data_IF_179813972828
#
_entry.id   IF_179813972828
#
_cell.length_a   1.000
_cell.length_b   1.000
_cell.length_c   1.000
_cell.angle_alpha   90.00
_cell.angle_beta   90.00
_cell.angle_gamma   90.00
#
_symmetry.space_group_name_H-M   'P 1'
#
loop_
_entity.id
_entity.type
_entity.pdbx_description
1 polymer ?
#
# COMPACT_ATOMS: atom_id res chain seq x y z
N UNK A 1 2.30 8.09 -12.41
CA UNK A 1 2.35 7.49 -13.54
C UNK A 1 3.45 7.18 -13.60
N UNK A 2 3.13 5.60 -14.47
CA UNK A 2 4.83 5.15 -14.62
C UNK A 2 4.88 5.32 -15.96
N UNK A 3 6.37 5.64 -16.16
CA UNK A 3 7.08 6.01 -17.25
C UNK A 3 7.11 5.05 -18.07
N UNK A 4 7.22 5.25 -19.44
CA UNK A 4 6.98 4.73 -20.49
C UNK A 4 8.58 3.49 -20.91
N UNK A 5 8.65 2.44 -20.80
CA UNK A 5 9.02 1.46 -21.27
C UNK A 5 9.74 1.49 -22.45
N UNK A 6 10.49 1.96 -22.84
CA UNK A 6 11.27 1.84 -24.43
C UNK A 6 11.88 0.57 -24.71
N UNK A 7 11.20 -0.19 -25.24
CA UNK A 7 11.89 -1.95 -25.89
C UNK A 7 12.87 -1.58 -27.35
N UNK A 8 14.03 -1.65 -27.08
CA UNK A 8 14.74 -1.82 -28.31
C UNK A 8 15.19 -3.08 -28.50
N UNK A 9 14.78 -3.94 -29.75
CA UNK A 9 14.96 -5.15 -30.40
C UNK A 9 15.79 -4.87 -31.21
N UNK A 10 16.98 -5.48 -30.56
CA UNK A 10 18.52 -5.71 -32.22
C UNK A 10 18.34 -7.05 -33.09
N UNK A 11 18.02 -6.93 -33.73
CA UNK A 11 18.09 -8.32 -34.30
C UNK A 11 19.66 -8.53 -35.55
N UNK A 12 20.17 -9.72 -35.55
CA UNK A 12 21.16 -10.04 -35.99
C UNK A 12 20.81 -10.87 -37.75
N UNK A 13 20.88 -10.16 -38.48
CA UNK A 13 20.53 -10.22 -39.87
C UNK A 13 21.85 -11.28 -40.29
N UNK A 14 21.95 -12.35 -41.63
CA UNK A 14 23.43 -12.65 -42.31
C UNK A 14 23.98 -11.51 -43.22
N UNK A 15 25.16 -11.03 -42.94
CA UNK A 15 25.57 -10.12 -43.43
C UNK A 15 25.83 -8.62 -42.72
N UNK A 16 25.36 -8.27 -41.60
CA UNK A 16 25.08 -7.37 -40.69
C UNK A 16 24.61 -7.32 -39.66
N UNK A 17 24.70 -6.17 -38.64
CA UNK A 17 23.50 -5.95 -37.53
C UNK A 17 22.21 -4.86 -38.19
N UNK A 18 20.92 -4.87 -38.44
CA UNK A 18 19.97 -4.05 -38.72
C UNK A 18 19.43 -3.59 -37.60
N UNK A 19 19.86 -2.70 -37.17
CA UNK A 19 19.17 -2.33 -36.08
C UNK A 19 17.95 -1.53 -36.58
N UNK A 20 16.26 -2.45 -36.16
CA UNK A 20 15.16 -1.72 -35.91
C UNK A 20 14.58 -0.95 -34.84
N UNK A 21 14.49 0.19 -34.37
CA UNK A 21 14.13 0.71 -33.41
C UNK A 21 12.22 0.73 -33.74
N UNK A 22 12.12 -0.70 -32.85
CA UNK A 22 10.73 -0.77 -32.36
C UNK A 22 10.55 0.24 -31.29
N UNK A 23 10.05 1.22 -31.06
CA UNK A 23 9.71 1.86 -29.90
C UNK A 23 8.24 1.62 -29.92
N UNK A 24 8.28 0.93 -29.01
CA UNK A 24 6.61 0.46 -28.48
C UNK A 24 6.29 0.72 -26.76
N UNK A 25 5.66 1.90 -26.29
CA UNK A 25 5.52 2.39 -25.55
C UNK A 25 5.19 1.31 -24.54
N UNK A 26 5.12 0.71 -23.56
CA UNK A 26 4.47 -0.71 -22.94
C UNK A 26 4.17 0.78 -21.59
N UNK A 27 2.57 0.65 -21.95
CA UNK A 27 2.03 1.50 -21.03
C UNK A 27 1.53 0.19 -20.02
N UNK A 28 1.54 0.27 -18.45
CA UNK A 28 0.99 -1.05 -17.55
C UNK A 28 -0.31 -0.41 -18.06
N UNK A 29 -0.94 -1.78 -17.77
CA UNK A 29 -2.57 -1.73 -18.44
C UNK A 29 -3.27 -1.64 -16.96
N UNK A 30 -4.65 -1.13 -16.63
CA UNK A 30 -5.82 -1.29 -15.55
C UNK A 30 -6.85 -1.61 -16.19
N UNK A 31 -7.14 -2.57 -17.09
CA UNK A 31 -8.12 -3.00 -17.74
C UNK A 31 -8.35 -4.52 -16.71
N UNK A 32 -9.31 -4.86 -15.62
CA UNK A 32 -9.79 -5.69 -15.24
C UNK A 32 -9.33 -7.06 -16.26
N UNK A 33 -9.32 -7.27 -17.74
CA UNK A 33 -9.06 -8.51 -18.20
C UNK A 33 -7.76 -8.98 -18.48
N UNK A 34 -7.08 -8.18 -18.39
CA UNK A 34 -5.23 -8.59 -18.08
C UNK A 34 -5.02 -9.08 -16.83
N UNK A 35 -6.18 -8.85 -15.38
CA UNK A 35 -5.67 -9.31 -14.69
C UNK A 35 -7.14 -10.24 -14.25
N UNK A 36 -7.33 -11.17 -15.23
CA UNK A 36 -8.83 -12.18 -15.39
C UNK A 36 -7.86 -13.26 -14.51
N UNK A 37 -6.78 -13.60 -13.71
CA UNK A 37 -6.44 -14.40 -12.89
C UNK A 37 -6.58 -14.26 -11.47
N UNK A 38 -6.45 -13.08 -11.19
CA UNK A 38 -6.81 -12.40 -9.90
C UNK A 38 -8.42 -12.32 -9.47
N UNK A 39 -8.91 -12.73 -8.41
CA UNK A 39 -9.91 -12.21 -7.29
C UNK A 39 -10.54 -10.88 -7.73
N UNK A 40 -11.79 -10.63 -7.72
CA UNK A 40 -11.95 -9.32 -7.51
C UNK A 40 -11.32 -8.44 -6.23
N UNK A 41 -11.43 -9.02 -4.74
CA UNK A 41 -10.74 -8.19 -3.92
C UNK A 41 -8.73 -8.28 -4.59
N UNK A 42 -8.53 -9.23 -4.91
CA UNK A 42 -7.11 -8.99 -5.06
C UNK A 42 -6.73 -8.17 -6.32
N UNK A 43 -7.80 -8.13 -7.55
CA UNK A 43 -7.60 -6.82 -8.09
C UNK A 43 -7.43 -5.67 -7.58
N UNK A 44 -8.59 -5.21 -6.74
CA UNK A 44 -8.97 -4.40 -6.04
C UNK A 44 -7.57 -3.93 -4.63
N UNK A 45 -6.44 -4.85 -4.56
CA UNK A 45 -5.88 -4.94 -3.61
C UNK A 45 -6.26 -5.03 -2.16
N UNK A 46 -7.40 -5.20 -2.10
CA UNK A 46 -8.33 -5.66 -0.79
C UNK A 46 -7.58 -6.71 -0.14
N UNK A 47 -7.53 -6.53 0.88
CA UNK A 47 -7.06 -7.99 1.93
C UNK A 47 -7.37 -7.37 3.48
N UNK A 48 -7.65 -8.56 4.09
CA UNK A 48 -7.12 -8.28 5.77
C UNK A 48 -5.71 -8.52 6.09
N UNK A 49 -5.43 -7.85 6.75
CA UNK A 49 -4.11 -7.90 7.35
C UNK A 49 -4.26 -8.92 8.81
N UNK A 50 -3.81 -9.92 8.62
CA UNK A 50 -4.01 -11.48 10.27
C UNK A 50 -2.72 -11.63 10.46
N UNK A 51 -2.05 -11.11 10.53
CA UNK A 51 -0.82 -10.94 10.35
C UNK A 51 -0.40 -11.61 12.11
N UNK A 52 0.63 -11.55 12.63
CA UNK A 52 0.53 -12.01 14.28
C UNK A 52 0.38 -10.55 15.22
N UNK A 53 -0.44 -10.68 16.14
CA UNK A 53 -0.86 -9.98 16.95
C UNK A 53 -2.09 -8.46 16.36
N UNK A 54 -2.40 -8.93 15.24
CA UNK A 54 -3.56 -8.01 14.44
C UNK A 54 -4.51 -8.73 14.78
N UNK A 55 -5.33 -9.58 15.01
CA UNK A 55 -6.84 -10.21 15.41
C UNK A 55 -7.03 -10.36 14.28
N UNK A 56 -8.72 -11.00 14.11
CA UNK A 56 -9.07 -11.55 12.97
C UNK A 56 -9.86 -10.51 12.81
N UNK A 57 -10.09 -9.89 10.92
CA UNK A 57 -11.34 -9.22 10.77
C UNK A 57 -10.94 -8.09 10.97
N UNK A 58 -9.82 -7.19 11.78
CA UNK A 58 -9.69 -5.95 12.27
C UNK A 58 -9.05 -4.73 11.33
N UNK A 59 -7.89 -4.98 10.74
CA UNK A 59 -7.73 -4.38 10.14
C UNK A 59 -7.83 -4.67 8.50
N UNK A 60 -8.12 -4.22 7.67
CA UNK A 60 -8.03 -4.36 6.08
C UNK A 60 -7.35 -2.81 5.59
N UNK A 61 -6.91 -3.12 4.31
CA UNK A 61 -6.54 -2.67 3.07
C UNK A 61 -6.57 -3.43 1.86
N UNK A 62 -6.52 -1.49 0.97
CA UNK A 62 -6.66 -1.90 -0.20
C UNK A 62 -6.43 -0.56 -1.62
N UNK A 63 -6.45 -0.67 -2.59
CA UNK A 63 -6.53 0.35 -3.63
C UNK A 63 -7.29 1.50 -2.81
N UNK A 64 -7.92 2.25 -3.63
CA UNK A 64 -8.62 3.32 -3.53
C UNK A 64 -9.65 3.02 -4.08
N UNK A 65 -10.95 2.92 -3.14
CA UNK A 65 -12.55 2.59 -3.13
C UNK A 65 -13.17 3.83 -3.58
N UNK A 66 -12.66 5.02 -4.00
CA UNK A 66 -13.36 6.34 -4.74
C UNK A 66 -12.84 6.67 -6.09
N UNK A 67 -11.11 6.77 -6.27
CA UNK A 67 -10.67 6.84 -7.00
C UNK A 67 -10.33 5.99 -8.44
N UNK A 68 -11.27 6.59 -9.50
CA UNK A 68 -11.29 5.88 -10.90
C UNK A 68 -10.34 5.86 -11.82
N UNK A 69 -9.39 6.32 -11.68
CA UNK A 69 -8.11 6.69 -12.15
C UNK A 69 -7.13 5.21 -12.66
N UNK A 70 -7.39 3.96 -11.65
CA UNK A 70 -7.01 2.70 -11.61
C UNK A 70 -7.83 1.26 -12.33
N UNK A 71 -9.23 2.31 -12.31
CA UNK A 71 -10.07 1.44 -12.62
C UNK A 71 -10.75 -0.07 -11.45
N UNK A 72 -9.99 -0.07 -10.64
CA UNK A 72 -10.13 -0.69 -9.06
C UNK A 72 -11.30 -0.26 -8.16
N UNK A 73 -11.58 1.21 -7.78
CA UNK A 73 -12.70 1.48 -7.62
C UNK A 73 -14.15 0.94 -6.59
N UNK A 74 -15.07 0.59 -7.74
CA UNK A 74 -16.08 0.09 -7.80
C UNK A 74 -15.78 -1.48 -7.12
N UNK A 75 -14.60 -2.21 -7.48
CA UNK A 75 -14.31 -3.49 -6.97
C UNK A 75 -13.97 -3.56 -4.83
N UNK A 76 -12.84 -2.10 -5.02
CA UNK A 76 -12.28 -1.75 -3.47
C UNK A 76 -13.75 -1.71 -2.72
N UNK A 77 -14.78 -0.62 -3.09
CA UNK A 77 -15.52 -0.59 -2.54
C UNK A 77 -16.98 -1.41 -2.10
N UNK A 78 -17.19 -2.55 -3.53
CA UNK A 78 -17.82 -3.83 -2.68
C UNK A 78 -16.67 -4.46 -2.14
N UNK A 79 -16.01 -4.84 -2.18
CA UNK A 79 -15.14 -5.46 -1.37
C UNK A 79 -15.13 -4.73 0.61
N UNK A 80 -15.10 -3.26 0.66
CA UNK A 80 -15.18 -2.39 1.97
C UNK A 80 -16.82 -2.93 2.06
N UNK A 81 -18.07 -2.72 1.10
CA UNK A 81 -19.05 -3.85 1.61
C UNK A 81 -19.22 -4.73 2.40
N UNK A 82 -18.57 -5.56 1.88
CA UNK A 82 -19.27 -7.35 1.80
C UNK A 82 -18.62 -7.55 3.18
N UNK A 83 -17.36 -6.72 3.71
CA UNK A 83 -16.26 -6.48 4.93
C UNK A 83 -16.91 -5.80 5.76
N UNK A 84 -17.60 -5.11 5.79
CA UNK A 84 -18.84 -4.42 6.68
C UNK A 84 -17.47 -3.19 7.48
N UNK A 85 -16.90 -2.73 6.59
CA UNK A 85 -15.74 -1.66 7.13
C UNK A 85 -16.46 -0.54 7.65
N UNK A 86 -16.54 -0.52 9.01
CA UNK A 86 -17.40 0.89 9.80
C UNK A 86 -16.21 2.08 9.31
N UNK A 87 -14.99 2.26 9.64
CA UNK A 87 -14.02 3.19 9.51
C UNK A 87 -12.89 3.10 8.47
N UNK A 88 -12.44 4.13 8.11
CA UNK A 88 -11.41 3.99 6.64
C UNK A 88 -10.36 5.50 7.01
N UNK A 89 -9.40 5.11 6.80
CA UNK A 89 -8.27 6.26 6.90
C UNK A 89 -7.56 6.14 5.60
N UNK A 90 -8.32 7.31 4.57
CA UNK A 90 -7.82 7.51 3.01
C UNK A 90 -6.04 8.55 3.22
N UNK A 91 -5.51 7.90 3.36
CA UNK A 91 -4.14 7.98 2.96
C UNK A 91 -3.65 9.03 1.73
N UNK A 92 -4.41 9.01 0.74
CA UNK A 92 -3.76 9.51 -0.49
C UNK A 92 -4.92 11.02 -0.44
N UNK A 93 -5.77 11.08 -0.45
CA UNK A 93 -7.03 12.22 -1.11
C UNK A 93 -6.93 13.46 0.24
N UNK A 94 -7.51 14.43 0.35
CA UNK A 94 -8.08 15.59 1.33
C UNK A 94 -9.17 15.61 1.21
N UNK A 95 -10.31 15.11 0.36
CA UNK A 95 -11.82 14.83 0.48
C UNK A 95 -12.27 13.89 -0.43
N UNK A 96 -13.50 13.34 -0.40
CA UNK A 96 -14.19 12.82 -1.42
C UNK A 96 -14.59 13.59 -2.59
N UNK A 97 -13.58 13.73 -3.85
CA UNK A 97 -14.35 14.89 -4.73
C UNK A 97 -14.65 14.51 -5.75
N UNK A 98 -14.23 12.71 -6.16
CA UNK A 98 -14.53 12.22 -7.20
C UNK A 98 -16.28 11.88 -7.34
N UNK A 99 -16.07 12.27 -8.88
CA UNK A 99 -17.90 12.01 -9.78
C UNK A 99 -18.18 10.69 -9.51
N UNK A 100 -19.52 10.29 -9.36
CA UNK A 100 -20.30 8.90 -9.46
C UNK A 100 -19.96 8.49 -8.46
N UNK A 101 -19.86 8.45 -7.28
CA UNK A 101 -19.52 7.79 -6.38
C UNK A 101 -20.46 8.06 -4.99
N UNK A 102 -21.28 8.96 -5.55
CA UNK A 102 -22.32 9.55 -4.60
C UNK A 102 -23.00 8.14 -3.73
N UNK A 103 -23.58 6.89 -4.54
CA UNK A 103 -23.91 5.76 -4.26
C UNK A 103 -23.25 4.51 -3.47
N UNK A 104 -21.65 4.85 -3.58
CA UNK A 104 -20.72 4.39 -3.14
C UNK A 104 -21.03 3.77 -1.33
N UNK A 105 -20.34 2.34 -1.00
CA UNK A 105 -20.41 1.69 0.41
C UNK A 105 -19.74 3.07 1.11
N UNK A 106 -18.56 3.32 0.80
CA UNK A 106 -17.65 4.02 0.99
C UNK A 106 -18.39 5.74 1.79
N UNK A 107 -19.43 6.02 1.05
CA UNK A 107 -19.68 7.34 1.55
C UNK A 107 -20.80 7.19 3.13
N UNK A 108 -20.96 5.68 3.39
CA UNK A 108 -21.37 5.53 4.79
C UNK A 108 -20.60 5.23 6.35
N UNK A 109 -19.52 5.44 5.66
CA UNK A 109 -18.38 4.62 6.71
C UNK A 109 -18.02 5.99 7.49
N UNK A 110 -17.21 6.00 8.35
CA UNK A 110 -17.22 6.91 9.17
C UNK A 110 -14.78 7.23 8.06
N UNK A 111 -14.63 8.18 7.90
CA UNK A 111 -13.56 8.73 7.23
C UNK A 111 -12.90 9.71 7.52
N UNK A 112 -11.72 9.34 7.56
CA UNK A 112 -10.48 10.41 7.48
C UNK A 112 -9.80 10.68 6.31
N UNK A 113 -9.01 12.02 6.03
CA UNK A 113 -8.79 12.41 4.87
C UNK A 113 -7.16 13.39 5.02
N UNK A 114 -6.44 12.31 4.99
CA UNK A 114 -5.11 12.54 5.27
C UNK A 114 -4.20 13.55 4.27
N UNK A 115 -4.22 12.71 3.24
CA UNK A 115 -3.02 13.46 2.06
C UNK A 115 -1.86 13.23 1.96
N UNK A 116 -1.57 12.51 2.65
CA UNK A 116 0.02 12.11 3.04
C UNK A 116 0.72 11.62 1.97
N UNK A 117 1.88 12.01 1.57
CA UNK A 117 3.31 12.31 1.02
C UNK A 117 3.89 10.53 0.95
N UNK A 118 5.19 10.58 0.36
CA UNK A 118 5.60 9.27 1.02
C UNK A 118 6.62 9.24 1.16
N UNK A 119 6.81 10.17 2.20
CA UNK A 119 8.06 10.61 2.92
C UNK A 119 7.74 10.66 4.54
N UNK A 120 7.74 9.99 4.99
CA UNK A 120 7.13 9.57 6.38
C UNK A 120 7.79 9.85 8.09
N UNK A 121 9.06 11.21 7.32
CA UNK A 121 9.47 11.44 8.38
C UNK A 121 9.73 13.58 8.60
N UNK A 122 8.51 13.76 7.17
CA UNK A 122 8.29 14.94 6.57
C UNK A 122 6.95 15.46 7.73
N UNK A 123 7.06 16.78 7.95
CA UNK A 123 6.25 16.87 9.00
C UNK A 123 4.85 16.81 8.91
N UNK A 124 4.52 17.28 7.61
CA UNK A 124 2.95 17.00 7.04
C UNK A 124 2.59 15.46 7.43
N UNK A 125 3.16 14.70 6.78
CA UNK A 125 2.88 13.58 7.01
C UNK A 125 3.13 12.68 8.41
N UNK A 126 3.91 13.37 9.08
CA UNK A 126 3.84 12.80 10.92
C UNK A 126 2.56 13.52 11.15
N UNK A 127 2.20 14.52 11.25
CA UNK A 127 0.91 15.15 11.73
C UNK A 127 0.02 14.39 10.99
N UNK A 128 -0.60 14.15 9.63
CA UNK A 128 -1.26 13.50 8.89
C UNK A 128 -1.43 11.92 9.71
N UNK A 129 0.20 11.61 9.97
CA UNK A 129 -0.15 9.93 11.01
C UNK A 129 -0.60 10.10 12.30
N UNK A 130 -0.48 11.15 12.82
CA UNK A 130 -0.97 11.58 14.48
C UNK A 130 -2.22 11.33 14.27
N UNK A 131 -3.16 12.27 13.45
CA UNK A 131 -4.13 12.45 12.86
C UNK A 131 -5.37 10.87 12.72
N UNK A 132 -4.25 10.56 11.60
CA UNK A 132 -5.07 8.70 11.35
C UNK A 132 -4.93 7.85 12.28
N UNK A 133 -3.73 7.75 13.51
CA UNK A 133 -3.86 7.30 14.54
C UNK A 133 -5.29 7.46 15.52
N UNK A 134 -5.15 8.14 16.04
CA UNK A 134 -6.16 8.99 17.07
C UNK A 134 -7.08 9.09 16.38
N UNK A 135 -7.73 8.93 15.12
CA UNK A 135 -9.03 8.29 14.54
C UNK A 135 -9.14 6.97 14.70
N UNK A 136 -8.44 6.24 14.44
CA UNK A 136 -8.63 4.98 14.92
C UNK A 136 -9.08 4.34 16.22
N UNK A 137 -8.15 4.54 16.83
CA UNK A 137 -7.98 5.01 18.42
C UNK A 137 -9.73 5.21 19.06
N UNK A 138 -10.31 6.10 18.51
CA UNK A 138 -11.88 7.01 18.37
C UNK A 138 -12.82 6.68 17.84
N UNK A 139 -12.77 5.67 16.72
CA UNK A 139 -13.82 4.73 16.14
C UNK A 139 -13.85 3.62 15.83
N UNK A 140 -14.47 2.67 16.03
CA UNK A 140 -14.88 1.19 15.93
C UNK A 140 -14.27 1.01 14.99
N UNK A 141 -13.69 -0.16 14.69
CA UNK A 141 -13.36 -1.21 13.40
C UNK A 141 -15.14 -1.92 13.01
N UNK A 142 -15.17 -2.71 11.74
CA UNK A 142 -13.25 -2.87 10.84
C UNK A 142 -12.84 -2.14 10.20
N UNK A 143 -12.02 -1.64 10.22
CA UNK A 143 -10.73 -0.56 9.54
C UNK A 143 -10.62 -0.79 8.57
N UNK A 144 -10.29 -0.06 7.34
CA UNK A 144 -9.63 0.03 6.08
C UNK A 144 -8.61 1.00 5.98
N UNK A 145 -7.21 1.24 5.84
CA UNK A 145 -5.93 2.15 5.48
C UNK A 145 -6.10 1.88 3.81
N UNK A 146 -6.65 2.86 3.04
CA UNK A 146 -5.78 2.66 1.63
C UNK A 146 -5.30 4.31 1.37
N UNK A 147 -4.89 3.90 -0.06
CA UNK A 147 -4.31 4.90 -0.79
C UNK A 147 -4.73 4.82 -1.91
N UNK A 148 -3.89 4.87 -2.89
CA UNK A 148 -4.19 5.28 -4.41
C UNK A 148 -4.05 3.29 -5.28
N UNK A 149 -3.02 2.91 -5.17
CA UNK A 149 -2.66 1.49 -5.34
C UNK A 149 -3.13 0.73 -4.16
N UNK A 150 -3.20 1.25 -3.24
CA UNK A 150 -2.80 0.33 -1.41
C UNK A 150 -1.72 0.23 -1.36
N UNK A 151 -0.85 0.17 -1.92
CA UNK A 151 1.19 -0.19 -2.32
C UNK A 151 1.87 0.68 -1.36
N UNK A 152 2.20 1.82 -1.63
CA UNK A 152 3.00 2.65 -1.15
C UNK A 152 2.69 2.78 0.69
N UNK A 153 1.60 3.81 0.50
CA UNK A 153 1.68 4.64 2.03
C UNK A 153 0.76 3.48 2.64
N UNK A 154 -0.64 3.13 1.95
CA UNK A 154 -1.06 1.99 2.91
C UNK A 154 -0.38 0.90 3.44
N UNK A 155 0.59 0.42 2.28
CA UNK A 155 2.07 -0.49 2.73
C UNK A 155 2.86 0.00 4.06
N UNK A 156 3.03 1.00 4.44
CA UNK A 156 4.14 1.78 5.21
C UNK A 156 2.82 1.53 6.51
N UNK A 157 2.05 2.30 6.17
CA UNK A 157 1.18 2.70 8.09
C UNK A 157 0.67 1.16 8.37
N UNK A 158 0.23 0.15 6.98
CA UNK A 158 0.42 -1.15 7.83
C UNK A 158 1.70 -1.72 8.38
N UNK A 159 2.60 -2.27 7.34
CA UNK A 159 3.85 -2.19 8.59
C UNK A 159 3.70 -1.87 9.45
N UNK A 160 3.70 -0.57 9.79
CA UNK A 160 4.02 0.00 10.88
C UNK A 160 3.01 -1.00 12.00
N UNK A 161 1.78 -1.03 11.71
CA UNK A 161 1.03 -1.34 12.87
C UNK A 161 1.26 -2.37 12.73
N UNK A 162 1.37 -4.12 12.16
CA UNK A 162 2.43 -4.87 12.69
C UNK A 162 3.24 -4.71 13.05
N UNK A 163 4.25 -4.30 13.04
CA UNK A 163 5.82 -3.68 13.77
C UNK A 163 4.91 -3.56 15.39
N UNK A 164 4.04 -3.12 15.15
CA UNK A 164 3.26 -2.67 16.58
C UNK A 164 3.08 -3.47 17.22
N UNK A 165 2.03 -4.39 16.88
CA UNK A 165 1.31 -5.38 17.26
C UNK A 165 2.27 -6.82 17.24
N UNK A 166 3.60 -6.95 16.58
CA UNK A 166 4.22 -7.91 17.75
C UNK A 166 4.36 -9.06 16.33
N UNK A 167 4.12 -8.66 14.82
CA UNK A 167 4.19 -9.17 13.91
C UNK A 167 5.96 -9.22 13.31
N UNK A 168 6.23 -10.53 12.91
CA UNK A 168 7.57 -10.37 12.74
C UNK A 168 8.07 -9.80 11.06
N UNK A 169 9.44 -9.53 10.84
CA UNK A 169 9.61 -8.77 9.95
C UNK A 169 9.17 -9.90 8.32
N UNK A 170 9.38 -10.86 8.53
CA UNK A 170 9.26 -12.17 7.26
C UNK A 170 7.61 -11.67 7.18
N UNK A 171 6.56 -11.82 8.20
CA UNK A 171 5.22 -11.31 8.01
C UNK A 171 4.60 -9.94 7.39
N UNK A 172 5.31 -9.57 7.97
CA UNK A 172 5.66 -7.54 7.11
C UNK A 172 5.94 -7.97 5.97
N UNK A 173 6.86 -8.26 5.87
CA UNK A 173 7.49 -8.45 4.03
C UNK A 173 6.64 -8.99 3.40
N UNK A 174 5.91 -9.92 3.52
CA UNK A 174 5.01 -10.99 2.87
C UNK A 174 3.66 -9.88 2.71
N UNK A 175 3.08 -9.73 3.29
CA UNK A 175 2.27 -8.54 3.67
C UNK A 175 2.39 -7.35 2.61
N UNK A 176 3.68 -6.77 2.41
CA UNK A 176 3.81 -5.70 1.66
C UNK A 176 4.25 -5.98 -0.03
N UNK A 177 4.38 -7.39 0.08
CA UNK A 177 4.84 -7.90 -1.20
C UNK A 177 3.63 -8.28 -2.11
N UNK A 178 2.17 -8.82 -1.54
CA UNK A 178 1.11 -9.42 -1.64
C UNK A 178 0.45 -8.51 -2.94
N UNK A 179 0.92 -7.15 -3.16
CA UNK A 179 0.72 -6.32 -4.46
C UNK A 179 1.60 -5.95 -5.51
N UNK A 180 2.89 -6.66 -4.77
CA UNK A 180 3.94 -6.71 -6.23
C UNK A 180 3.57 -8.29 -6.64
N UNK A 181 3.49 -9.51 -6.05
CA UNK A 181 2.94 -10.36 -7.02
C UNK A 181 1.92 -10.51 -7.48
N UNK A 182 0.87 -9.84 -7.26
CA UNK A 182 -0.96 -9.75 -7.88
C UNK A 182 -0.62 -8.44 -8.91
N UNK A 183 0.01 -7.60 -8.89
CA UNK A 183 -0.02 -6.53 -10.00
C UNK A 183 1.37 -6.43 -10.73
N UNK A 184 2.78 -6.83 -10.24
CA UNK A 184 3.51 -6.82 -11.24
C UNK A 184 4.08 -7.97 -11.40
N UNK A 185 3.30 -9.13 -11.24
CA UNK A 185 3.81 -10.53 -11.38
C UNK A 185 5.45 -10.95 -10.69
N UNK A 186 5.79 -10.18 -9.14
CA UNK A 186 7.35 -10.93 -8.87
C UNK A 186 7.06 -11.97 -8.04
N UNK A 187 8.37 -12.66 -8.51
CA UNK A 187 8.40 -14.18 -7.69
C UNK A 187 8.81 -13.62 -6.78
N UNK A 188 8.52 -14.53 -5.34
CA UNK A 188 9.24 -14.63 -4.30
C UNK A 188 10.74 -15.14 -4.42
N UNK A 189 11.51 -14.90 -3.88
CA UNK A 189 12.75 -15.22 -4.40
C UNK A 189 13.62 -14.72 -5.23
N UNK A 190 12.77 -14.06 -6.39
CA UNK A 190 13.67 -13.49 -7.49
C UNK A 190 14.67 -12.35 -7.66
N UNK A 191 15.23 -11.66 -8.21
CA UNK A 191 15.93 -10.68 -8.44
C UNK A 191 15.31 -9.53 -8.06
N UNK A 192 13.99 -9.10 -8.63
CA UNK A 192 12.89 -8.14 -8.56
C UNK A 192 12.58 -7.98 -6.87
N UNK A 193 12.24 -9.60 -6.68
CA UNK A 193 11.68 -9.46 -5.47
C UNK A 193 12.97 -8.57 -4.27
N UNK A 194 13.91 -9.58 -4.40
CA UNK A 194 14.92 -8.70 -3.25
C UNK A 194 15.36 -7.29 -3.58
N UNK A 195 15.33 -7.13 -4.74
CA UNK A 195 15.37 -5.51 -5.36
C UNK A 195 14.29 -5.02 -4.45
N UNK A 196 13.08 -5.05 -4.45
CA UNK A 196 12.09 -3.88 -3.81
C UNK A 196 12.08 -4.14 -2.39
N UNK A 197 12.08 -5.80 -1.87
CA UNK A 197 12.05 -5.63 -0.41
C UNK A 197 13.53 -4.83 0.63
N UNK A 198 14.58 -4.86 -0.36
CA UNK A 198 16.24 -4.73 0.27
C UNK A 198 16.10 -2.91 0.17
N UNK A 199 15.64 -2.89 -1.09
CA UNK A 199 16.13 -1.20 -1.31
C UNK A 199 15.24 -0.28 -1.70
N UNK A 200 14.03 -0.69 -1.52
CA UNK A 200 13.07 -0.05 -1.52
C UNK A 200 12.37 -0.39 0.56
N UNK A 201 11.72 -1.43 0.56
CA UNK A 201 10.93 -1.75 1.45
C UNK A 201 11.50 -1.76 2.99
N UNK A 202 12.66 -2.03 3.04
CA UNK A 202 13.67 -2.31 4.20
C UNK A 202 14.07 -0.79 4.47
N UNK A 203 14.54 -0.25 3.20
CA UNK A 203 15.36 1.10 3.71
C UNK A 203 13.92 2.00 3.96
N UNK A 204 13.18 1.78 3.57
CA UNK A 204 11.76 3.27 4.02
C UNK A 204 11.96 2.50 5.75
N UNK A 205 11.35 1.35 6.26
CA UNK A 205 11.45 0.66 7.18
C UNK A 205 12.94 1.43 8.54
N UNK A 206 13.93 1.30 7.41
CA UNK A 206 15.13 1.38 8.38
C UNK A 206 15.29 3.13 8.48
N UNK A 207 15.01 3.77 7.55
CA UNK A 207 14.61 5.41 7.50
C UNK A 207 13.72 6.25 8.45
N UNK A 208 12.37 5.77 8.73
CA UNK A 208 11.51 6.05 9.47
C UNK A 208 11.68 5.68 10.81
N UNK A 209 12.28 4.42 10.91
CA UNK A 209 12.49 3.64 12.45
C UNK A 209 13.76 4.72 12.94
N UNK A 210 14.94 5.24 12.06
CA UNK A 210 16.30 5.85 12.30
C UNK A 210 16.90 4.88 12.81
N UNK A 211 16.72 3.23 12.56
CA UNK A 211 17.61 2.11 12.71
C UNK A 211 18.77 1.47 11.28
N UNK A 212 19.93 1.38 11.71
CA UNK A 212 20.67 1.30 11.06
C UNK A 212 20.54 0.03 10.28
N UNK A 213 19.99 -1.16 10.74
CA UNK A 213 19.19 -2.67 10.46
C UNK A 213 17.84 -3.06 11.01
N UNK A 214 16.89 -2.70 10.46
CA UNK A 214 15.56 -3.44 10.98
C UNK A 214 15.46 -4.96 11.47
N UNK A 215 16.10 -5.38 10.78
CA UNK A 215 16.72 -6.93 11.08
C UNK A 215 17.24 -7.34 12.31
N UNK A 216 18.15 -6.46 13.21
CA UNK A 216 18.66 -6.10 14.48
C UNK A 216 17.98 -5.91 16.00
N UNK A 217 16.91 -5.55 15.30
CA UNK A 217 15.93 -4.58 16.62
C UNK A 217 14.74 -5.28 16.56
N UNK A 218 14.29 -4.89 17.60
CA UNK A 218 12.57 -5.14 18.16
C UNK A 218 11.69 -4.76 17.22
N UNK A 219 10.82 -4.76 16.40
CA UNK A 219 10.19 -3.94 15.75
C UNK A 219 8.69 -3.36 15.91
N UNK A 220 8.68 -4.11 17.60
CA UNK A 220 7.19 -3.35 18.12
C UNK A 220 7.99 -2.21 18.93
N UNK A 221 9.31 -2.40 19.57
CA UNK A 221 9.87 -1.22 20.07
C UNK A 221 10.13 -0.17 19.31
N UNK A 222 10.66 -0.30 17.81
CA UNK A 222 11.02 0.66 17.12
C UNK A 222 9.69 1.12 16.58
N UNK A 223 8.68 0.71 16.27
CA UNK A 223 7.08 1.45 16.05
C UNK A 223 6.80 2.30 17.11
N UNK A 224 6.51 1.43 18.47
CA UNK A 224 6.44 2.53 19.56
C UNK A 224 7.23 3.97 19.58
N UNK A 225 8.46 3.34 19.42
CA UNK A 225 9.65 5.07 19.46
C UNK A 225 8.99 5.37 18.22
N UNK A 226 8.55 5.49 16.86
CA UNK A 226 8.49 6.12 15.89
C UNK A 226 6.94 7.26 15.98
N UNK A 227 6.11 6.25 16.64
CA UNK A 227 4.91 6.85 16.92
C UNK A 227 5.03 7.88 18.19
N UNK A 228 6.28 7.63 19.23
CA UNK A 228 5.86 8.45 20.07
C UNK A 228 6.84 9.80 20.04
N UNK A 229 8.09 9.58 19.08
CA UNK A 229 9.00 10.74 19.25
C UNK A 229 9.16 11.17 17.80
N UNK A 230 8.24 10.71 17.24
CA UNK A 230 8.65 11.11 15.14
C UNK A 230 6.67 11.35 15.04
N UNK A 231 6.15 10.79 15.20
CA UNK A 231 4.67 10.85 14.95
C UNK A 231 4.02 11.93 16.38
N UNK A 232 4.25 11.97 17.49
CA UNK A 232 4.43 12.70 18.43
C UNK A 232 2.54 12.49 19.59
N UNK A 233 2.83 11.02 19.54
CA UNK A 233 1.53 10.18 20.19
C UNK A 233 2.51 10.10 21.63
N UNK A 234 1.12 9.96 22.90
CA UNK A 234 1.68 9.84 23.95
C UNK A 234 1.77 8.58 23.99
N UNK A 235 2.59 8.02 25.37
CA UNK A 235 2.14 5.98 25.25
C UNK A 235 1.16 5.94 25.85
N UNK A 236 -0.16 6.63 25.56
CA UNK A 236 -1.08 5.78 26.53
C UNK A 236 -1.78 5.92 25.05
N UNK A 237 -1.72 6.64 24.02
CA UNK A 237 -3.03 6.25 22.41
C UNK A 237 -1.80 5.49 22.25
#
# INVERSE_FOLDING_TARGET
MDSPINLIITMKEEGGYREQWLIRQLVRTNERTDYSHLSDEAFANFRVIDTTGMGTNVLYRSSSPINPDLGRSAYADKATENAGIATIVNLADSSNTYEGNENSYYNTCQVVYLNLGTDFLYEASLSGLAEGMRFIINNEGPYLIHCNEGKDRAGFVSALLECLMGATLDEVVDDYMETYYNYYGVEKGSEKYNAVVNSNFIKILNTSFRVDDIKKVNLATEAEEYLIKEVGLTAVE
#
